data_IF_057241447768
#
_entry.id   IF_057241447768
#
_cell.length_a   1.000
_cell.length_b   1.000
_cell.length_c   1.000
_cell.angle_alpha   90.00
_cell.angle_beta   90.00
_cell.angle_gamma   90.00
#
_symmetry.space_group_name_H-M   'P 1'
#
loop_
_entity.id
_entity.type
_entity.pdbx_description
1 polymer ?
#
# COMPACT_ATOMS: atom_id res chain seq x y z
N UNK A 1 -5.64 -20.20 -3.21
CA UNK A 1 -6.45 -19.57 -2.24
C UNK A 1 -6.37 -18.14 -3.40
N UNK A 2 -7.52 -17.67 -3.75
CA UNK A 2 -7.66 -16.00 -4.06
C UNK A 2 -8.05 -15.06 -3.10
N UNK A 3 -7.69 -14.03 -3.35
CA UNK A 3 -8.26 -12.63 -2.24
C UNK A 3 -8.68 -11.97 -3.04
N UNK A 4 -9.61 -10.69 -2.46
CA UNK A 4 -9.82 -9.57 -2.85
C UNK A 4 -9.71 -8.49 -1.44
N UNK A 5 -9.06 -7.73 -1.28
CA UNK A 5 -8.41 -5.85 -0.44
C UNK A 5 -9.80 -5.35 -1.18
N UNK A 6 -10.22 -4.31 0.67
CA UNK A 6 -10.98 -3.40 0.00
C UNK A 6 -11.06 -2.49 1.23
N UNK A 7 -11.37 -0.94 0.87
CA UNK A 7 -10.71 -0.19 1.68
C UNK A 7 -11.97 -0.24 2.50
N UNK A 8 -12.38 0.34 3.81
CA UNK A 8 -13.64 0.64 4.51
C UNK A 8 -12.86 1.59 5.46
N UNK A 9 -14.45 1.40 6.18
CA UNK A 9 -14.50 3.39 7.47
C UNK A 9 -14.49 4.09 6.82
N UNK A 10 -14.92 4.91 7.51
CA UNK A 10 -14.90 7.03 7.11
C UNK A 10 -13.39 7.25 6.47
N UNK A 11 -13.16 7.96 5.72
CA UNK A 11 -11.81 8.59 5.52
C UNK A 11 -10.81 9.45 6.22
N UNK A 12 -11.19 9.29 7.19
CA UNK A 12 -10.32 9.80 8.44
C UNK A 12 -9.36 8.56 8.94
N UNK A 13 -8.85 8.92 10.15
CA UNK A 13 -7.49 7.91 10.89
C UNK A 13 -8.67 6.47 10.81
N UNK A 14 -9.83 6.15 10.93
CA UNK A 14 -9.84 4.76 11.11
C UNK A 14 -10.44 4.31 9.19
N UNK A 15 -9.91 4.80 8.52
CA UNK A 15 -9.71 4.19 7.21
C UNK A 15 -8.99 2.93 7.29
N UNK A 16 -9.31 1.87 6.56
CA UNK A 16 -8.03 0.63 6.95
C UNK A 16 -8.98 -0.12 5.33
N UNK A 17 -7.69 -1.46 5.13
CA UNK A 17 -8.11 -2.05 4.04
C UNK A 17 -8.57 -3.73 5.14
N UNK A 18 -9.54 -4.03 4.50
CA UNK A 18 -10.18 -5.33 4.56
C UNK A 18 -9.76 -6.45 3.62
N UNK A 19 -9.88 -7.73 3.98
CA UNK A 19 -9.62 -8.76 3.08
C UNK A 19 -11.17 -9.32 3.08
N UNK A 20 -10.54 -9.98 1.89
CA UNK A 20 -12.15 -11.67 1.46
C UNK A 20 -11.06 -12.47 1.26
N UNK A 21 -11.04 -13.93 1.27
CA UNK A 21 -10.81 -15.00 0.98
C UNK A 21 -11.40 -15.79 0.33
N UNK A 22 -11.11 -16.29 -0.77
CA UNK A 22 -12.05 -18.09 -1.24
C UNK A 22 -11.14 -19.12 -1.45
N UNK A 23 -11.61 -20.15 -1.80
CA UNK A 23 -11.19 -21.50 -1.72
C UNK A 23 -10.61 -21.64 -3.66
N UNK A 24 -9.44 -21.17 -4.58
CA UNK A 24 -9.50 -21.74 -5.73
C UNK A 24 -10.55 -22.78 -6.13
N UNK A 25 -11.18 -22.71 -7.10
CA UNK A 25 -12.00 -22.86 -7.94
C UNK A 25 -13.86 -22.93 -7.41
N UNK A 26 -13.94 -22.55 -6.28
CA UNK A 26 -14.93 -21.72 -5.59
C UNK A 26 -15.91 -21.10 -6.98
N UNK A 27 -17.26 -20.89 -6.42
CA UNK A 27 -18.00 -20.08 -7.18
C UNK A 27 -18.12 -18.59 -6.71
N UNK A 28 -17.26 -17.51 -7.29
CA UNK A 28 -17.15 -16.16 -6.66
C UNK A 28 -17.79 -15.60 -6.73
N UNK A 29 -19.38 -15.89 -7.33
CA UNK A 29 -20.57 -15.34 -7.27
C UNK A 29 -21.65 -15.63 -5.95
N UNK A 30 -21.20 -16.89 -5.30
CA UNK A 30 -21.64 -17.15 -4.07
C UNK A 30 -20.75 -16.40 -2.79
N UNK A 31 -21.91 -16.24 -2.14
CA UNK A 31 -21.06 -15.21 -1.18
C UNK A 31 -20.71 -16.33 0.19
N UNK A 32 -21.54 -17.69 -0.08
CA UNK A 32 -21.03 -17.77 0.66
C UNK A 32 -19.75 -18.85 0.82
N UNK A 33 -18.53 -18.59 -0.60
CA UNK A 33 -17.39 -19.26 -0.80
C UNK A 33 -16.47 -18.05 -0.05
N UNK A 34 -16.47 -16.91 0.18
CA UNK A 34 -15.97 -15.97 0.68
C UNK A 34 -16.16 -15.97 1.90
N UNK A 35 -14.34 -15.75 3.00
CA UNK A 35 -14.75 -15.86 4.41
C UNK A 35 -14.18 -14.08 4.23
N UNK A 36 -14.79 -13.39 5.39
CA UNK A 36 -14.29 -11.82 5.53
C UNK A 36 -13.27 -12.19 6.61
N UNK A 37 -12.34 -11.14 6.44
CA UNK A 37 -11.10 -10.82 7.89
C UNK A 37 -12.16 -10.34 8.81
N UNK A 38 -12.14 -10.83 10.48
CA UNK A 38 -12.83 -10.31 11.07
C UNK A 38 -12.62 -8.88 11.36
N UNK A 39 -11.36 -8.61 11.53
CA UNK A 39 -10.51 -7.22 11.60
C UNK A 39 -9.74 -6.86 10.39
N UNK A 40 -9.70 -5.57 10.24
CA UNK A 40 -8.42 -4.66 9.23
C UNK A 40 -7.01 -5.67 9.11
N UNK A 41 -6.57 -6.09 7.58
CA UNK A 41 -5.67 -6.44 7.91
C UNK A 41 -4.46 -5.37 7.98
N UNK A 42 -4.80 -4.32 7.29
CA UNK A 42 -3.71 -3.13 7.35
C UNK A 42 -4.45 -2.28 7.53
N UNK A 43 -3.85 -1.14 8.59
CA UNK A 43 -4.87 0.35 9.52
C UNK A 43 -3.13 0.92 10.05
N UNK A 44 -3.89 1.96 10.70
CA UNK A 44 -3.06 3.25 11.37
C UNK A 44 -2.19 2.20 11.96
N UNK A 45 -0.80 2.91 12.15
CA UNK A 45 0.06 2.42 12.71
C UNK A 45 0.76 4.08 13.22
N UNK A 46 0.09 4.14 14.36
CA UNK A 46 0.59 5.12 14.98
C UNK A 46 2.27 5.68 15.35
N UNK A 47 3.09 4.18 15.57
CA UNK A 47 3.95 4.20 16.10
C UNK A 47 5.25 4.63 14.79
N UNK A 48 4.98 4.43 13.24
CA UNK A 48 5.21 4.63 12.48
C UNK A 48 4.84 6.59 11.72
N UNK A 49 3.64 7.21 12.63
CA UNK A 49 2.99 8.22 11.80
C UNK A 49 2.35 7.99 10.66
N UNK A 50 1.44 6.65 10.89
CA UNK A 50 0.83 6.26 9.55
C UNK A 50 -0.28 6.40 10.28
N UNK A 51 -1.52 7.41 9.23
CA UNK A 51 -2.66 6.77 9.67
C UNK A 51 -3.60 7.01 8.71
N UNK A 52 -5.02 6.41 8.54
CA UNK A 52 -6.12 6.13 7.39
C UNK A 52 -5.64 4.86 6.57
N UNK A 53 -4.84 4.25 6.34
CA UNK A 53 -4.23 3.88 4.81
C UNK A 53 -5.31 2.86 4.18
N UNK A 54 -5.42 2.89 2.79
CA UNK A 54 -6.53 2.72 1.96
C UNK A 54 -5.79 3.14 0.85
N UNK A 55 -7.37 2.64 0.27
CA UNK A 55 -7.46 2.98 -1.63
C UNK A 55 -5.97 2.02 -2.25
N UNK A 56 -6.03 0.60 -1.95
CA UNK A 56 -5.03 0.11 -2.29
C UNK A 56 -4.71 -0.39 -3.99
N UNK A 57 -4.04 -0.62 -4.48
CA UNK A 57 -3.42 -1.33 -5.72
C UNK A 57 -2.25 -2.00 -5.51
N UNK A 58 -2.07 -3.48 -6.62
CA UNK A 58 -1.09 -4.01 -6.35
C UNK A 58 -0.19 -3.76 -7.95
N UNK A 59 1.05 -3.97 -7.64
CA UNK A 59 1.81 -4.48 -9.08
C UNK A 59 3.14 -5.29 -8.45
N UNK A 60 4.08 -5.19 -9.36
CA UNK A 60 5.10 -6.19 -9.38
C UNK A 60 6.19 -4.83 -9.51
N UNK A 61 7.45 -5.22 -8.17
CA UNK A 61 8.52 -4.63 -8.05
C UNK A 61 9.28 -5.07 -9.70
N UNK A 62 10.30 -3.72 -10.21
CA UNK A 62 10.88 -3.82 -12.05
C UNK A 62 11.61 -5.08 -12.69
N UNK A 63 11.98 -5.90 -11.15
CA UNK A 63 12.80 -6.66 -11.28
C UNK A 63 11.54 -7.95 -11.29
N UNK A 64 10.40 -8.17 -11.09
CA UNK A 64 9.33 -9.10 -10.78
C UNK A 64 9.24 -9.61 -9.32
N UNK A 65 10.44 -9.50 -8.75
CA UNK A 65 10.60 -10.73 -7.61
C UNK A 65 9.69 -10.16 -6.54
N UNK A 66 9.21 -9.05 -6.32
CA UNK A 66 8.36 -9.01 -5.36
C UNK A 66 6.64 -8.03 -5.48
N UNK A 67 5.65 -8.85 -5.05
CA UNK A 67 4.39 -7.91 -4.57
C UNK A 67 4.83 -6.97 -4.02
N UNK A 68 3.97 -5.84 -4.19
CA UNK A 68 3.88 -4.61 -3.92
C UNK A 68 2.69 -3.82 -3.73
N UNK A 69 2.01 -3.72 -2.86
CA UNK A 69 0.70 -3.03 -2.82
C UNK A 69 1.35 -0.96 -2.75
N UNK A 70 0.66 -0.63 -3.41
CA UNK A 70 0.45 1.12 -3.24
C UNK A 70 -0.57 1.59 -2.82
N UNK A 71 -0.77 2.20 -1.84
CA UNK A 71 -1.94 2.62 -1.30
C UNK A 71 -1.64 4.22 -0.60
N UNK A 72 -2.40 4.79 0.25
CA UNK A 72 -2.20 6.19 0.61
C UNK A 72 -2.51 6.36 2.47
N UNK A 73 -1.97 7.19 2.98
CA UNK A 73 -1.64 7.38 4.18
C UNK A 73 -1.75 9.32 4.46
N UNK A 74 -1.97 9.18 5.48
CA UNK A 74 -1.75 10.60 6.06
C UNK A 74 -0.75 10.51 7.48
N UNK A 75 0.17 11.82 7.64
CA UNK A 75 1.01 11.72 8.45
C UNK A 75 0.57 12.06 9.99
N UNK A 76 -0.59 12.69 10.15
CA UNK A 76 -1.20 13.50 11.00
C UNK A 76 -3.04 12.94 11.29
N UNK A 77 -3.34 13.15 12.57
CA UNK A 77 -4.34 12.70 12.67
C UNK A 77 -5.72 13.68 12.56
N UNK A 78 -5.39 15.10 13.02
CA UNK A 78 -6.22 16.41 13.23
C UNK A 78 -6.04 16.54 11.62
N UNK A 79 -7.51 16.02 11.10
CA UNK A 79 -8.13 16.66 9.72
C UNK A 79 -9.02 17.96 9.27
N UNK A 80 -8.93 19.03 8.61
CA UNK A 80 -9.44 20.14 9.06
C UNK A 80 -10.54 20.24 8.14
N UNK A 81 -11.72 19.81 8.25
CA UNK A 81 -13.11 20.09 7.27
C UNK A 81 -13.88 18.19 7.04
N UNK A 82 -13.61 18.06 5.77
CA UNK A 82 -14.44 16.79 5.28
C UNK A 82 -12.93 16.12 4.63
N UNK A 83 -12.64 14.96 5.43
CA UNK A 83 -11.65 14.10 5.06
C UNK A 83 -11.26 13.51 3.80
N UNK A 84 -12.65 13.45 3.20
CA UNK A 84 -12.50 13.00 1.67
C UNK A 84 -11.62 13.74 0.90
N UNK A 85 -11.56 15.90 1.31
CA UNK A 85 -11.11 16.32 0.24
C UNK A 85 -10.06 17.09 0.89
N UNK A 86 -9.24 16.45 1.76
CA UNK A 86 -8.18 16.29 2.37
C UNK A 86 -7.08 16.00 1.40
N UNK A 87 -5.84 16.99 0.94
CA UNK A 87 -4.94 16.80 -0.59
C UNK A 87 -4.23 16.10 0.53
N UNK A 88 -3.94 15.58 1.09
CA UNK A 88 -2.67 15.24 1.74
C UNK A 88 -2.36 13.73 2.41
N UNK A 89 -3.47 12.77 1.38
CA UNK A 89 -3.23 11.14 1.15
C UNK A 89 -2.15 10.89 0.30
N UNK A 90 -0.61 10.92 0.29
CA UNK A 90 0.41 10.67 -0.25
C UNK A 90 0.10 9.13 -0.61
N UNK A 91 0.58 8.77 -1.64
CA UNK A 91 0.87 7.67 -2.06
C UNK A 91 2.17 7.03 -1.41
N UNK A 92 2.14 5.88 -1.17
CA UNK A 92 2.93 4.80 -0.43
C UNK A 92 3.31 3.24 -0.79
N UNK A 93 4.63 3.16 -0.87
CA UNK A 93 4.54 1.17 -1.39
C UNK A 93 4.52 0.28 -0.06
N UNK A 94 4.43 -0.63 0.02
CA UNK A 94 4.72 -1.79 1.00
C UNK A 94 4.71 -2.75 -0.18
N UNK A 95 5.81 -3.67 0.74
CA UNK A 95 6.09 -5.15 0.18
C UNK A 95 4.97 -6.40 0.46
N UNK A 96 4.46 -7.03 0.05
CA UNK A 96 3.28 -7.93 0.17
C UNK A 96 4.17 -9.42 0.12
N UNK A 97 4.03 -9.93 1.52
CA UNK A 97 4.75 -11.33 1.77
C UNK A 97 3.39 -12.26 2.21
N UNK A 98 3.89 -13.18 1.53
CA UNK A 98 3.19 -14.54 1.20
C UNK A 98 3.19 -15.24 2.37
N UNK A 99 2.33 -16.06 2.98
CA UNK A 99 2.52 -16.92 3.92
C UNK A 99 0.83 -18.15 3.44
N UNK A 100 1.29 -18.83 4.81
CA UNK A 100 0.30 -20.05 4.52
C UNK A 100 -0.90 -19.65 4.70
N UNK A 101 -1.40 -18.72 5.47
CA UNK A 101 -2.65 -18.06 5.69
C UNK A 101 -3.16 -17.16 4.34
N UNK A 102 -2.14 -16.66 3.46
CA UNK A 102 -2.42 -15.66 2.48
C UNK A 102 -2.05 -14.67 2.52
N UNK A 103 -2.00 -13.22 2.15
CA UNK A 103 -0.94 -12.00 1.94
C UNK A 103 -1.13 -11.55 3.27
N UNK A 104 0.09 -11.34 3.80
CA UNK A 104 0.39 -10.20 4.47
C UNK A 104 0.67 -8.85 4.03
N UNK A 105 0.43 -8.02 4.47
CA UNK A 105 0.33 -6.62 3.99
C UNK A 105 1.38 -5.62 5.01
N UNK A 106 1.92 -6.31 6.02
CA UNK A 106 2.38 -5.87 7.55
C UNK A 106 1.98 -4.43 8.03
N UNK A 107 2.54 -3.46 8.19
CA UNK A 107 2.00 -2.11 8.92
C UNK A 107 2.45 -1.04 7.69
N UNK A 108 1.37 -0.22 7.42
CA UNK A 108 2.15 1.32 6.80
C UNK A 108 3.71 1.44 6.95
N UNK A 109 4.88 1.38 6.71
CA UNK A 109 6.37 1.49 7.24
C UNK A 109 6.39 3.20 7.08
N UNK A 110 6.79 3.82 8.04
CA UNK A 110 7.35 5.66 8.57
C UNK A 110 8.01 5.72 7.06
N UNK A 111 7.54 6.76 6.55
CA UNK A 111 8.24 7.47 5.67
C UNK A 111 9.66 8.24 6.34
N UNK A 112 10.46 6.93 5.21
CA UNK A 112 11.76 7.35 5.09
C UNK A 112 12.21 8.89 3.72
N UNK A 113 12.07 9.42 5.00
CA UNK A 113 12.82 11.02 4.17
C UNK A 113 14.16 10.80 3.24
N UNK A 114 13.84 10.19 1.79
CA UNK A 114 15.20 10.33 0.99
C UNK A 114 16.07 11.45 0.82
N UNK A 115 17.00 11.41 1.59
CA UNK A 115 18.10 12.74 1.80
C UNK A 115 19.07 12.44 -0.01
N UNK A 116 18.98 13.39 -0.89
CA UNK A 116 19.43 13.18 -2.04
C UNK A 116 21.17 13.11 -1.51
N UNK A 117 22.06 12.37 -2.03
CA UNK A 117 23.35 12.43 -1.86
C UNK A 117 23.56 13.96 -3.07
N UNK A 118 24.87 14.10 -2.98
CA UNK A 118 25.73 14.73 -4.47
C UNK A 118 25.67 13.80 -5.93
N UNK A 119 25.59 12.61 -5.55
CA UNK A 119 25.39 11.29 -6.44
C UNK A 119 23.69 11.34 -7.31
N UNK A 120 23.30 11.74 -6.41
CA UNK A 120 21.34 11.90 -6.40
C UNK A 120 20.79 12.84 -6.86
N UNK A 121 21.90 14.03 -7.48
CA UNK A 121 21.37 15.23 -8.10
C UNK A 121 20.84 14.28 -9.74
N UNK A 122 19.99 14.45 -10.04
CA UNK A 122 19.38 14.51 -11.55
C UNK A 122 19.98 15.50 -12.33
N UNK A 123 20.88 14.81 -13.37
CA UNK A 123 21.50 15.51 -14.27
C UNK A 123 20.09 16.63 -14.58
N UNK A 124 20.68 17.89 -15.37
CA UNK A 124 20.33 19.38 -15.82
C UNK A 124 19.68 19.16 -17.11
N UNK A 125 20.16 18.02 -17.63
CA UNK A 125 19.61 17.33 -18.98
C UNK A 125 18.41 16.11 -18.80
N UNK A 126 18.35 16.01 -18.15
CA UNK A 126 16.82 14.94 -17.27
C UNK A 126 17.85 13.31 -18.19
N UNK A 127 18.76 13.36 -18.01
CA UNK A 127 19.60 12.12 -17.97
C UNK A 127 19.44 11.13 -17.13
N UNK A 128 20.21 9.65 -16.80
CA UNK A 128 20.10 8.59 -15.75
C UNK A 128 21.14 9.27 -14.41
N UNK A 129 20.50 8.80 -13.45
CA UNK A 129 21.45 8.75 -12.33
C UNK A 129 22.63 8.15 -11.91
N UNK A 130 23.43 9.13 -11.93
CA UNK A 130 24.82 8.45 -11.68
C UNK A 130 24.70 7.11 -10.95
N UNK A 131 25.45 6.34 -11.67
CA UNK A 131 25.29 4.61 -10.60
C UNK A 131 23.74 3.98 -10.66
N UNK A 132 23.01 4.29 -11.84
CA UNK A 132 21.70 3.54 -12.17
C UNK A 132 22.31 2.74 -13.48
N UNK A 133 21.93 1.38 -13.59
CA UNK A 133 22.49 0.22 -14.72
C UNK A 133 21.35 0.95 -15.55
N UNK A 134 21.89 1.09 -16.74
CA UNK A 134 21.56 1.08 -18.17
C UNK A 134 21.07 0.32 -18.27
N UNK A 135 19.31 0.16 -18.61
CA UNK A 135 18.33 -0.72 -19.08
C UNK A 135 18.51 -1.04 -21.15
N UNK A 136 19.35 -2.06 -20.82
CA UNK A 136 19.29 -2.42 -22.10
C UNK A 136 18.01 -2.78 -22.62
N UNK A 137 17.71 -1.78 -24.26
CA UNK A 137 17.17 -2.20 -24.72
C UNK A 137 17.44 -3.43 -25.68
#
# INVERSE_FOLDING_TARGET
MLFRSYSASGTGVPYAVGLLTAERGSDLLDKASWTKSPVPVFKTCAENGQYGPGHNSFTKSEDGTEDLMIYHCRNYTEIKGDPLFDPNRHARVGVVKWTADGPDFGVPEPDNLWTPTTTDVLPADGGPLAGTPAVGH
#
